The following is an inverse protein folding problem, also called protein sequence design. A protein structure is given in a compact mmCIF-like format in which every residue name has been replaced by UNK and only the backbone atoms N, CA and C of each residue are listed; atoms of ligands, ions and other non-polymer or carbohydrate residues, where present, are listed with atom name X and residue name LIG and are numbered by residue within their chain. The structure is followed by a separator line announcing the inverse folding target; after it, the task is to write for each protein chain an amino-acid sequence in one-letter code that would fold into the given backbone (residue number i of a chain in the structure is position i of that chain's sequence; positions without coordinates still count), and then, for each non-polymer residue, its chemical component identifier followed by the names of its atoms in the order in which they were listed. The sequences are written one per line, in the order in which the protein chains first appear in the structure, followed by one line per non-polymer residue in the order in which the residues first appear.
data_IF_960873247626
#
_entry.id   IF_960873247626
#
_cell.length_a   1.000
_cell.length_b   1.000
_cell.length_c   1.000
_cell.angle_alpha   90.00
_cell.angle_beta   90.00
_cell.angle_gamma   90.00
#
_symmetry.space_group_name_H-M   'P 1'
#
loop_
_entity.id
_entity.type
_entity.pdbx_description
1 polymer ?
#
# COMPACT_ATOMS: atom_id res chain seq x y z
N UNK A 1 3.40 -10.89 -35.16
CA UNK A 1 4.22 -11.84 -34.05
C UNK A 1 4.12 -11.69 -32.89
N UNK A 2 4.46 -11.31 -32.15
CA UNK A 2 4.37 -10.52 -30.82
C UNK A 2 3.00 -10.63 -29.77
N UNK A 3 1.66 -9.94 -30.75
CA UNK A 3 1.13 -9.42 -30.28
C UNK A 3 -0.01 -10.98 -29.97
N UNK A 4 -0.26 -11.35 -30.84
CA UNK A 4 -0.85 -12.92 -31.32
C UNK A 4 -0.72 -13.68 -29.91
N UNK A 5 1.25 -13.81 -29.65
CA UNK A 5 1.49 -15.13 -28.80
C UNK A 5 1.46 -14.33 -27.63
N UNK A 6 1.29 -13.36 -27.23
CA UNK A 6 1.23 -12.33 -25.57
C UNK A 6 -0.44 -12.69 -25.65
N UNK A 7 -0.93 -12.32 -26.56
CA UNK A 7 -2.80 -12.65 -26.38
C UNK A 7 -3.22 -14.00 -25.55
N UNK A 8 -2.78 -14.74 -26.59
CA UNK A 8 -2.82 -16.31 -26.44
C UNK A 8 -2.04 -16.82 -25.25
N UNK A 9 -0.79 -16.30 -24.98
CA UNK A 9 0.37 -16.53 -23.64
C UNK A 9 -1.26 -16.10 -22.23
N UNK A 10 -0.88 -14.98 -22.10
CA UNK A 10 -2.13 -14.28 -20.95
C UNK A 10 -3.36 -15.02 -20.69
N UNK A 11 -3.77 -15.45 -21.90
CA UNK A 11 -5.20 -16.25 -22.02
C UNK A 11 -4.84 -17.75 -21.26
N UNK A 12 -4.04 -18.31 -21.66
CA UNK A 12 -3.31 -19.80 -20.95
C UNK A 12 -3.10 -19.34 -19.59
N UNK A 13 -2.66 -18.52 -19.24
CA UNK A 13 -2.30 -18.10 -17.58
C UNK A 13 -3.67 -18.15 -16.88
N UNK A 14 -4.95 -17.85 -17.53
CA UNK A 14 -6.63 -18.02 -16.55
C UNK A 14 -6.59 -16.97 -15.73
N UNK A 15 -5.93 -15.38 -16.33
CA UNK A 15 -6.75 -14.19 -15.31
C UNK A 15 -8.13 -14.53 -14.96
N UNK A 16 -8.50 -13.91 -13.72
CA UNK A 16 -9.74 -14.15 -13.04
C UNK A 16 -10.42 -12.68 -13.43
N UNK A 17 -9.41 -11.54 -12.95
CA UNK A 17 -10.06 -10.08 -13.04
C UNK A 17 -8.91 -9.39 -14.51
N UNK A 18 -9.94 -8.60 -14.68
CA UNK A 18 -9.46 -7.09 -15.89
C UNK A 18 -8.03 -6.95 -15.24
N UNK A 19 -8.21 -6.28 -14.23
CA UNK A 19 -6.98 -5.76 -13.79
C UNK A 19 -5.75 -6.65 -14.06
N UNK A 20 -5.83 -8.38 -13.28
CA UNK A 20 -5.02 -9.10 -13.63
C UNK A 20 -4.73 -9.06 -15.30
N UNK A 21 -5.16 -9.38 -15.54
CA UNK A 21 -5.06 -9.52 -17.63
C UNK A 21 -4.23 -8.56 -18.24
N UNK A 22 -4.71 -7.05 -17.35
CA UNK A 22 -4.05 -5.68 -18.34
C UNK A 22 -2.74 -5.94 -17.63
N UNK A 23 -2.32 -5.96 -16.89
CA UNK A 23 -1.05 -6.14 -15.92
C UNK A 23 -0.40 -7.00 -16.40
N UNK A 24 -0.83 -8.43 -17.19
CA UNK A 24 -0.11 -9.79 -17.65
C UNK A 24 0.34 -9.21 -18.70
N UNK A 25 -0.54 -8.72 -19.72
CA UNK A 25 -0.53 -7.86 -21.22
C UNK A 25 0.81 -7.00 -21.05
N UNK A 26 0.80 -6.14 -20.34
CA UNK A 26 2.10 -4.76 -19.94
C UNK A 26 3.27 -5.56 -20.01
N UNK A 27 3.03 -6.37 -18.84
CA UNK A 27 4.52 -7.39 -18.70
C UNK A 27 5.34 -8.40 -19.18
N UNK A 28 4.25 -8.65 -19.93
CA UNK A 28 4.16 -9.80 -20.71
C UNK A 28 4.87 -9.42 -22.52
N UNK A 29 4.08 -8.68 -22.95
CA UNK A 29 4.47 -7.59 -23.93
C UNK A 29 5.98 -7.16 -23.98
N UNK A 30 6.44 -6.17 -22.74
CA UNK A 30 8.03 -6.14 -23.25
C UNK A 30 9.30 -7.02 -23.30
N UNK A 31 8.34 -8.19 -22.11
CA UNK A 31 9.75 -9.20 -22.20
C UNK A 31 9.49 -9.64 -23.83
N UNK A 32 8.70 -9.88 -24.19
CA UNK A 32 8.21 -10.43 -25.61
C UNK A 32 9.02 -9.69 -26.56
N UNK A 33 8.70 -8.59 -26.55
CA UNK A 33 9.67 -7.37 -27.50
C UNK A 33 11.00 -7.04 -26.79
N UNK A 34 11.25 -7.41 -25.62
CA UNK A 34 12.93 -7.19 -25.56
C UNK A 34 13.77 -8.56 -26.09
N UNK A 35 12.77 -9.90 -25.79
CA UNK A 35 13.28 -11.27 -26.26
C UNK A 35 13.68 -11.54 -27.98
N UNK A 36 12.17 -10.54 -28.67
CA UNK A 36 12.41 -10.71 -29.89
C UNK A 36 13.81 -9.76 -30.48
N UNK A 37 13.94 -8.52 -29.76
CA UNK A 37 15.22 -7.68 -30.15
C UNK A 37 16.36 -8.15 -29.99
N UNK A 38 16.64 -9.68 -28.58
CA UNK A 38 17.87 -10.14 -28.26
C UNK A 38 17.77 -11.45 -29.35
N UNK A 39 17.12 -11.37 -30.79
CA UNK A 39 17.06 -12.46 -31.39
C UNK A 39 16.60 -14.08 -31.03
N UNK A 40 15.72 -13.78 -29.45
CA UNK A 40 14.78 -15.61 -29.15
C UNK A 40 13.95 -15.41 -30.09
N UNK A 41 13.17 -16.71 -30.44
CA UNK A 41 12.26 -17.42 -30.53
C UNK A 41 10.94 -17.69 -29.81
N UNK A 42 9.97 -16.50 -30.26
CA UNK A 42 8.86 -16.68 -29.20
C UNK A 42 8.02 -18.10 -29.12
N UNK A 43 8.55 -19.19 -28.42
CA UNK A 43 8.39 -20.38 -27.94
C UNK A 43 8.04 -20.51 -26.17
N UNK A 44 6.74 -20.71 -25.88
CA UNK A 44 6.66 -20.42 -24.31
C UNK A 44 7.76 -21.50 -23.64
N UNK A 45 8.17 -22.67 -24.18
CA UNK A 45 8.59 -23.54 -23.06
C UNK A 45 9.86 -22.96 -23.22
N UNK A 46 10.60 -22.51 -24.44
CA UNK A 46 12.04 -21.71 -24.13
C UNK A 46 12.19 -20.77 -23.72
N UNK A 47 11.41 -19.89 -23.90
CA UNK A 47 11.52 -18.23 -24.04
C UNK A 47 11.13 -17.63 -22.25
N UNK A 48 9.80 -18.52 -21.90
CA UNK A 48 9.51 -18.17 -20.34
C UNK A 48 10.24 -19.37 -19.06
N UNK A 49 11.64 -19.07 -19.33
CA UNK A 49 12.35 -19.67 -18.26
C UNK A 49 12.71 -18.72 -17.37
N UNK A 50 13.51 -19.23 -16.23
CA UNK A 50 14.06 -18.79 -15.14
C UNK A 50 14.87 -17.73 -15.50
N UNK A 51 16.38 -18.54 -16.65
CA UNK A 51 17.22 -17.97 -16.98
C UNK A 51 17.05 -16.82 -17.89
N UNK A 52 16.17 -16.93 -18.60
CA UNK A 52 15.54 -15.86 -19.80
C UNK A 52 14.98 -14.40 -19.06
N UNK A 53 13.93 -14.81 -17.67
CA UNK A 53 13.69 -13.94 -17.08
C UNK A 53 14.96 -13.23 -16.17
N UNK A 54 15.79 -13.95 -15.39
CA UNK A 54 16.85 -12.84 -14.65
C UNK A 54 17.98 -12.49 -15.92
N UNK A 55 18.18 -12.90 -17.11
CA UNK A 55 18.59 -12.04 -18.03
C UNK A 55 18.05 -10.73 -18.20
N UNK A 56 16.35 -10.72 -18.77
CA UNK A 56 15.32 -10.10 -18.92
C UNK A 56 15.88 -8.12 -17.54
N UNK A 57 15.96 -9.03 -16.77
CA UNK A 57 16.01 -8.51 -15.57
C UNK A 57 17.05 -7.80 -15.25
N UNK A 58 17.93 -8.21 -15.70
CA UNK A 58 19.83 -7.83 -15.63
C UNK A 58 19.47 -6.44 -16.52
N UNK A 59 19.72 -7.04 -18.21
CA UNK A 59 19.62 -6.08 -19.15
C UNK A 59 18.47 -5.36 -19.42
N UNK A 60 17.23 -6.02 -19.91
CA UNK A 60 15.94 -5.57 -20.86
C UNK A 60 15.17 -4.39 -19.72
N UNK A 61 15.17 -4.82 -18.19
CA UNK A 61 14.66 -3.10 -17.41
C UNK A 61 15.93 -2.51 -16.99
N UNK A 62 16.84 -2.13 -17.31
CA UNK A 62 17.88 -0.92 -16.69
C UNK A 62 17.09 -0.12 -16.41
N UNK A 63 16.34 0.58 -17.61
CA UNK A 63 15.64 2.00 -17.40
C UNK A 63 14.55 2.08 -16.27
N UNK A 64 14.10 0.98 -15.42
CA UNK A 64 13.22 0.57 -14.81
C UNK A 64 13.67 0.87 -12.90
N UNK A 65 12.88 1.72 -12.03
CA UNK A 65 13.39 1.50 -11.05
C UNK A 65 13.24 -0.10 -10.35
N UNK A 66 13.87 -0.40 -8.87
CA UNK A 66 14.38 -1.48 -8.55
C UNK A 66 13.19 -1.99 -8.04
N UNK A 67 12.65 -1.35 -7.45
CA UNK A 67 10.48 -2.04 -6.93
C UNK A 67 10.17 -2.36 -8.04
N UNK A 68 9.97 -1.58 -9.06
CA UNK A 68 9.21 -2.08 -10.43
C UNK A 68 9.89 -3.04 -10.90
N UNK A 69 11.29 -3.09 -11.21
CA UNK A 69 11.97 -4.38 -11.46
C UNK A 69 11.40 -5.69 -11.08
N UNK A 70 11.56 -5.46 -9.65
CA UNK A 70 11.36 -7.03 -8.50
C UNK A 70 9.27 -7.62 -9.29
N UNK A 71 8.65 -6.10 -8.85
CA UNK A 71 7.06 -6.09 -9.12
C UNK A 71 7.28 -6.95 -10.97
N UNK A 72 7.76 -6.58 -11.83
CA UNK A 72 7.68 -7.01 -12.76
C UNK A 72 8.11 -8.04 -12.77
N UNK A 73 9.32 -8.73 -12.39
CA UNK A 73 9.88 -10.37 -12.56
C UNK A 73 8.94 -10.92 -11.76
N UNK A 74 8.62 -10.67 -10.74
CA UNK A 74 7.77 -11.95 -10.43
C UNK A 74 6.11 -12.39 -10.89
N UNK A 75 5.54 -10.84 -11.30
CA UNK A 75 4.60 -11.22 -12.60
C UNK A 75 5.11 -11.72 -13.67
N UNK A 76 5.78 -11.91 -13.94
CA UNK A 76 6.21 -12.40 -15.17
C UNK A 76 6.97 -14.20 -14.93
N UNK A 77 7.34 -14.34 -13.52
CA UNK A 77 7.79 -15.53 -13.01
C UNK A 77 6.43 -16.44 -12.90
N UNK A 78 5.11 -15.72 -12.50
CA UNK A 78 4.03 -16.61 -12.02
C UNK A 78 3.32 -16.88 -13.05
N UNK A 79 3.48 -16.05 -13.90
CA UNK A 79 2.79 -16.10 -15.51
C UNK A 79 3.67 -16.95 -15.97
N UNK A 80 4.83 -17.01 -16.02
CA UNK A 80 5.89 -17.76 -16.65
C UNK A 80 5.59 -19.64 -16.15
N UNK A 81 5.42 -19.43 -14.77
CA UNK A 81 5.01 -21.19 -14.17
C UNK A 81 3.62 -21.39 -14.69
N UNK A 82 2.43 -20.41 -14.81
CA UNK A 82 1.19 -21.06 -15.22
C UNK A 82 1.10 -21.61 -16.41
N UNK A 83 1.98 -20.94 -17.78
CA UNK A 83 1.93 -21.52 -18.65
C UNK A 83 3.16 -22.41 -19.33
N UNK A 84 4.19 -23.04 -18.67
CA UNK A 84 5.29 -24.02 -19.33
C UNK A 84 4.99 -24.93 -18.65
N UNK A 85 5.23 -26.09 -18.80
CA UNK A 85 5.52 -27.47 -18.04
C UNK A 85 6.53 -28.07 -18.30
N UNK A 86 7.55 -27.43 -19.49
CA UNK A 86 9.11 -28.27 -18.84
C UNK A 86 10.12 -27.09 -18.55
N UNK A 87 9.82 -26.08 -18.38
CA UNK A 87 11.05 -25.68 -17.76
C UNK A 87 11.45 -25.08 -16.80
N UNK A 88 12.37 -25.36 -16.40
CA UNK A 88 12.73 -25.82 -15.06
C UNK A 88 13.05 -24.95 -13.78
N UNK A 89 11.82 -24.76 -13.32
CA UNK A 89 11.33 -23.87 -12.02
C UNK A 89 11.87 -24.24 -11.29
N UNK A 90 12.37 -23.46 -10.20
CA UNK A 90 12.81 -23.97 -8.78
C UNK A 90 11.47 -24.09 -7.97
N UNK A 91 12.06 -25.09 -6.96
CA UNK A 91 10.43 -25.16 -6.34
C UNK A 91 10.15 -23.58 -5.27
N UNK A 92 11.32 -23.11 -4.69
CA UNK A 92 11.43 -22.01 -3.78
C UNK A 92 12.17 -21.03 -4.94
N UNK A 93 11.96 -19.55 -4.83
CA UNK A 93 12.73 -18.76 -5.05
C UNK A 93 13.04 -17.52 -3.61
N UNK A 94 14.44 -17.44 -4.81
CA UNK A 94 14.99 -16.50 -3.54
C UNK A 94 14.05 -15.06 -3.88
N UNK A 95 13.44 -14.94 -2.61
CA UNK A 95 12.37 -13.57 -2.99
C UNK A 95 13.81 -12.48 -2.66
N UNK A 96 13.01 -11.50 -3.79
CA UNK A 96 14.11 -10.18 -4.25
C UNK A 96 13.83 -9.57 -3.02
N UNK A 97 14.54 -8.39 -3.11
CA UNK A 97 14.62 -7.37 -1.54
C UNK A 97 13.80 -6.94 -1.70
N UNK A 98 12.72 -7.28 -0.79
CA UNK A 98 11.27 -6.40 -0.35
C UNK A 98 11.40 -4.79 -0.25
N UNK A 99 10.68 -3.95 -0.59
CA UNK A 99 10.59 -2.73 0.16
C UNK A 99 9.89 -2.87 1.26
N UNK A 100 10.61 -2.79 2.33
CA UNK A 100 10.14 -2.47 3.30
C UNK A 100 9.11 -1.86 3.58
N UNK A 101 8.50 -1.67 5.04
CA UNK A 101 7.52 -0.62 5.27
C UNK A 101 8.27 1.02 5.42
N UNK A 102 7.27 2.25 5.30
CA UNK A 102 8.48 3.39 5.29
C UNK A 102 8.54 3.38 6.86
N UNK A 103 9.45 3.96 6.88
CA UNK A 103 9.87 4.62 8.39
C UNK A 103 8.42 5.34 9.27
N UNK A 104 8.23 5.15 10.18
CA UNK A 104 7.06 6.36 10.47
C UNK A 104 7.61 7.94 10.63
N UNK A 105 6.46 8.35 10.55
CA UNK A 105 7.00 9.79 10.98
C UNK A 105 6.96 10.50 12.49
N UNK A 106 7.57 11.17 12.49
CA UNK A 106 8.09 11.85 14.17
C UNK A 106 6.59 12.42 14.69
N UNK A 107 6.02 12.94 15.64
CA UNK A 107 4.90 13.47 16.23
C UNK A 107 5.54 14.86 15.91
N UNK A 108 6.59 15.73 15.54
CA UNK A 108 6.29 17.21 15.37
C UNK A 108 6.20 17.10 13.80
N UNK A 109 6.76 16.32 13.24
CA UNK A 109 6.30 16.20 11.28
C UNK A 109 4.81 15.80 11.85
N UNK A 110 4.22 15.54 12.23
CA UNK A 110 2.68 15.24 12.38
C UNK A 110 1.85 16.69 12.46
N UNK A 111 2.62 17.06 13.56
CA UNK A 111 2.09 18.22 14.01
C UNK A 111 2.03 19.39 13.05
N UNK A 112 3.23 19.37 12.15
CA UNK A 112 3.99 20.19 10.97
C UNK A 112 2.63 20.52 10.03
N UNK A 113 2.79 19.08 9.95
CA UNK A 113 1.46 18.69 8.59
C UNK A 113 0.16 18.91 9.09
N UNK A 114 -0.27 18.97 10.08
CA UNK A 114 -1.17 19.43 10.29
C UNK A 114 -1.51 20.87 11.05
N UNK A 115 -0.52 21.29 10.84
CA UNK A 115 -0.78 23.21 10.42
C UNK A 115 -0.76 23.27 9.09
N UNK A 116 -0.15 22.76 8.36
CA UNK A 116 0.34 23.00 7.23
C UNK A 116 -1.08 22.70 5.99
N UNK A 117 -1.88 21.61 6.61
CA UNK A 117 -3.04 21.39 6.61
C UNK A 117 -4.21 22.51 6.33
N UNK A 118 -3.57 23.16 7.75
CA UNK A 118 -4.72 24.63 7.72
C UNK A 118 -4.50 25.77 6.47
N UNK A 119 -2.85 25.65 6.10
CA UNK A 119 -2.53 26.21 5.40
C UNK A 119 -2.71 26.79 4.12
N UNK A 120 -3.70 25.65 3.46
CA UNK A 120 -3.12 24.55 1.87
C UNK A 120 -4.11 26.02 1.69
N UNK A 121 -3.90 26.33 0.15
CA UNK A 121 -4.75 27.19 -0.66
C UNK A 121 -5.94 26.77 -0.96
N UNK A 122 -7.41 27.20 -0.30
CA UNK A 122 -8.30 26.52 -0.93
C UNK A 122 -9.08 25.74 0.13
N UNK A 123 -10.48 25.41 0.41
CA UNK A 123 -11.17 25.31 0.97
C UNK A 123 -10.86 23.38 0.68
N UNK A 124 -10.84 23.18 -1.06
CA UNK A 124 -10.65 21.93 -0.77
C UNK A 124 -9.28 21.11 -0.12
N UNK A 125 -8.32 21.74 -0.52
CA UNK A 125 -7.04 21.54 -0.40
C UNK A 125 -6.94 21.41 1.55
N UNK A 126 -7.27 22.47 2.53
CA UNK A 126 -7.29 22.20 3.37
C UNK A 126 -7.82 20.83 3.80
N UNK A 127 -9.20 21.00 3.38
CA UNK A 127 -10.16 19.71 4.02
C UNK A 127 -9.49 18.29 3.31
N UNK A 128 -9.24 18.20 2.15
CA UNK A 128 -8.79 17.02 1.65
C UNK A 128 -7.16 16.42 2.72
N UNK A 129 -6.07 17.69 2.85
CA UNK A 129 -5.11 17.16 3.39
C UNK A 129 -5.59 17.12 5.11
N UNK A 130 -6.78 17.54 5.85
CA UNK A 130 -7.29 17.28 6.99
C UNK A 130 -7.45 15.72 7.30
N UNK A 131 -8.57 15.63 6.26
CA UNK A 131 -9.54 14.51 5.91
C UNK A 131 -8.15 12.99 5.43
N UNK A 132 -7.06 13.37 5.34
CA UNK A 132 -5.99 12.39 4.78
C UNK A 132 -5.30 12.26 6.42
N UNK A 133 -4.73 12.98 6.51
CA UNK A 133 -4.11 13.12 7.62
C UNK A 133 -4.84 11.94 8.83
N UNK A 134 -6.63 12.70 9.39
CA UNK A 134 -6.88 12.12 10.18
C UNK A 134 -6.90 10.21 9.81
N UNK A 135 -7.84 10.25 8.37
CA UNK A 135 -8.35 8.94 8.40
C UNK A 135 -7.01 8.06 7.95
N UNK A 136 -5.51 8.73 8.05
CA UNK A 136 -4.18 7.66 8.26
C UNK A 136 -3.68 7.35 9.20
N UNK A 137 -3.41 8.67 10.16
CA UNK A 137 -2.92 8.69 11.11
C UNK A 137 -3.72 7.93 12.48
N UNK A 138 -5.31 8.44 12.45
CA UNK A 138 -6.43 8.09 13.16
C UNK A 138 -6.76 6.66 12.95
N UNK A 139 -6.81 6.30 11.49
CA UNK A 139 -7.63 4.98 11.51
C UNK A 139 -6.50 4.16 10.94
N UNK A 140 -5.88 4.22 10.69
CA UNK A 140 -4.62 3.21 9.14
C UNK A 140 -5.51 3.55 7.95
N UNK A 141 -6.08 4.10 7.60
CA UNK A 141 -6.35 3.89 5.97
C UNK A 141 -5.56 3.68 5.36
N UNK A 142 -5.43 3.04 4.14
CA UNK A 142 -4.67 2.57 3.02
C UNK A 142 -5.33 3.69 1.95
N UNK A 143 -3.78 3.98 0.62
CA UNK A 143 -4.28 4.81 0.09
C UNK A 143 -5.37 5.01 -1.07
N UNK A 144 -5.94 3.17 -1.29
CA UNK A 144 -6.83 3.11 -2.03
C UNK A 144 -8.20 3.13 -1.37
N UNK A 145 -8.14 3.20 0.24
CA UNK A 145 -9.22 3.80 0.91
C UNK A 145 -10.04 5.00 1.22
N UNK A 146 -8.90 6.13 1.01
CA UNK A 146 -9.50 7.34 1.29
C UNK A 146 -10.37 7.59 0.66
N UNK A 147 -10.36 7.52 -1.05
CA UNK A 147 -11.66 8.24 -1.51
C UNK A 147 -12.89 7.88 -1.44
N UNK A 148 -12.95 6.71 -0.77
CA UNK A 148 -14.57 5.41 -0.69
C UNK A 148 -15.25 6.02 0.39
N UNK A 149 -14.22 6.86 1.55
CA UNK A 149 -14.91 6.86 3.29
C UNK A 149 -15.35 8.26 3.05
N UNK A 150 -17.24 7.82 3.48
CA UNK A 150 -17.88 9.01 3.60
C UNK A 150 -18.24 9.41 4.91
N UNK A 151 -18.77 10.51 5.36
CA UNK A 151 -19.23 10.82 6.57
C UNK A 151 -20.23 9.38 7.72
N UNK A 152 -20.65 9.06 6.51
CA UNK A 152 -21.39 7.80 6.98
C UNK A 152 -20.87 6.35 7.33
N UNK A 153 -19.19 6.02 7.00
CA UNK A 153 -18.32 5.77 7.44
C UNK A 153 -18.02 6.10 8.83
N UNK A 154 -18.56 7.15 9.28
CA UNK A 154 -17.79 7.27 10.87
C UNK A 154 -18.90 7.03 11.77
N UNK A 155 -18.82 6.09 12.49
CA UNK A 155 -19.59 5.19 13.37
C UNK A 155 -19.03 5.72 15.17
N UNK A 156 -20.34 5.30 15.59
CA UNK A 156 -19.89 5.14 17.13
C UNK A 156 -20.10 3.36 17.56
N UNK A 157 -19.29 3.05 17.88
CA UNK A 157 -19.17 1.73 18.82
C UNK A 157 -19.29 1.72 19.93
N UNK A 158 -20.55 1.79 20.85
CA UNK A 158 -20.07 1.62 22.19
C UNK A 158 -19.52 2.87 22.94
N UNK A 159 -19.74 4.13 22.18
CA UNK A 159 -19.12 5.39 22.65
C UNK A 159 -17.40 5.32 22.39
N UNK A 160 -17.26 4.42 21.00
CA UNK A 160 -15.93 4.49 21.00
C UNK A 160 -16.29 4.99 19.07
N UNK A 161 -15.77 6.59 18.46
CA UNK A 161 -15.23 6.65 17.08
C UNK A 161 -14.76 5.69 16.37
N UNK A 162 -15.05 5.15 15.19
CA UNK A 162 -14.54 4.54 14.49
C UNK A 162 -15.25 4.67 12.99
N UNK A 163 -14.05 4.06 11.96
CA UNK A 163 -14.02 4.05 10.48
C UNK A 163 -14.48 2.64 10.03
N UNK A 164 -15.40 2.83 8.68
CA UNK A 164 -15.25 1.69 8.29
C UNK A 164 -14.60 1.65 7.14
N UNK A 165 -13.82 0.72 6.51
CA UNK A 165 -12.56 0.80 6.06
C UNK A 165 -12.61 -0.48 4.95
N UNK A 166 -12.24 -0.01 3.48
CA UNK A 166 -11.97 -0.98 2.74
C UNK A 166 -13.68 -1.52 1.78
N UNK A 167 -13.38 -2.49 0.58
CA UNK A 167 -14.15 -3.38 0.39
C UNK A 167 -13.93 -4.50 0.14
N UNK A 168 -13.23 -5.08 0.25
CA UNK A 168 -12.47 -6.35 0.56
C UNK A 168 -11.31 -6.72 1.41
N UNK A 169 -11.52 -7.57 2.72
CA UNK A 169 -12.45 -7.50 3.73
C UNK A 169 -12.93 -6.19 4.31
N UNK A 170 -13.93 -5.80 4.36
CA UNK A 170 -14.26 -4.57 5.07
C UNK A 170 -14.01 -4.53 6.40
N UNK A 171 -13.56 -3.75 6.96
CA UNK A 171 -13.21 -3.41 8.78
C UNK A 171 -13.53 -2.22 9.63
N UNK A 172 -14.35 -2.45 10.28
CA UNK A 172 -14.38 -1.06 11.27
C UNK A 172 -13.13 -1.17 12.04
N UNK A 173 -12.54 0.28 12.19
CA UNK A 173 -11.17 0.51 12.74
C UNK A 173 -11.75 1.53 14.19
N UNK A 174 -11.34 1.21 15.52
CA UNK A 174 -11.85 2.79 15.93
C UNK A 174 -10.30 3.86 16.11
N UNK A 175 -11.29 4.70 16.32
CA UNK A 175 -10.18 6.11 15.50
C UNK A 175 -9.05 6.16 16.85
N UNK A 176 -7.91 6.40 16.88
CA UNK A 176 -7.22 6.67 17.87
C UNK A 176 -8.05 8.35 19.03
N UNK A 177 -7.62 7.85 19.95
CA UNK A 177 -8.39 9.27 20.69
C UNK A 177 -7.71 10.65 20.36
N UNK A 178 -6.57 10.72 20.20
CA UNK A 178 -5.68 11.88 19.97
C UNK A 178 -6.33 12.47 18.73
N UNK A 179 -7.18 11.64 17.85
CA UNK A 179 -7.55 11.80 16.21
C UNK A 179 -9.31 11.80 16.08
N UNK A 180 -9.89 11.99 17.14
CA UNK A 180 -11.28 12.08 17.59
C UNK A 180 -11.53 13.10 17.22
N UNK A 181 -11.32 14.58 17.38
CA UNK A 181 -11.82 15.98 17.53
C UNK A 181 -11.27 16.03 16.04
N UNK A 182 -9.91 15.54 15.64
CA UNK A 182 -9.90 16.10 14.13
C UNK A 182 -10.44 15.48 12.93
N UNK A 183 -10.65 13.98 13.48
CA UNK A 183 -11.41 13.47 12.27
C UNK A 183 -13.10 14.45 12.53
N UNK A 184 -13.82 14.42 13.56
CA UNK A 184 -14.80 15.34 13.69
C UNK A 184 -14.81 16.39 12.81
N UNK A 185 -13.72 17.12 13.07
CA UNK A 185 -13.44 18.49 12.22
C UNK A 185 -14.04 17.93 10.72
N UNK A 186 -12.72 17.29 10.22
CA UNK A 186 -13.07 17.19 8.79
C UNK A 186 -14.35 16.35 8.17
N UNK A 187 -15.49 15.83 9.01
CA UNK A 187 -16.59 15.26 8.92
C UNK A 187 -17.53 16.52 8.56
N UNK A 188 -17.26 17.53 9.71
CA UNK A 188 -18.31 19.03 9.75
C UNK A 188 -17.88 19.85 8.36
N UNK A 189 -16.80 19.72 8.09
CA UNK A 189 -16.59 20.44 6.41
C UNK A 189 -17.15 19.36 5.06
N UNK A 190 -17.06 18.09 5.76
CA UNK A 190 -17.36 17.62 4.00
C UNK A 190 -18.77 18.22 3.54
N UNK A 191 -18.75 18.08 2.31
CA UNK A 191 -20.54 18.18 1.81
C UNK A 191 -20.76 16.90 1.82
N UNK A 192 -21.39 15.99 0.74
CA UNK A 192 -22.68 14.69 0.46
C UNK A 192 -20.65 14.76 -0.23
N UNK A 193 -20.90 13.06 0.08
CA UNK A 193 -19.64 12.24 -0.47
C UNK A 193 -18.22 11.97 0.13
N UNK A 194 -17.19 11.77 -0.79
CA UNK A 194 -15.95 11.32 0.44
C UNK A 194 -15.56 12.48 1.28
N UNK A 195 -15.11 12.10 1.85
CA UNK A 195 -14.19 12.97 3.40
C UNK A 195 -13.24 13.99 3.01
N UNK A 196 -12.35 13.28 1.92
CA UNK A 196 -11.00 14.08 1.14
C UNK A 196 -11.92 15.25 -0.12
N UNK A 197 -13.49 14.99 -0.38
CA UNK A 197 -14.24 15.58 -1.18
C UNK A 197 -13.67 15.43 -2.54
N UNK A 198 -12.74 14.93 -3.12
CA UNK A 198 -12.45 14.28 -4.19
C UNK A 198 -13.58 13.27 -5.12
N UNK A 199 -14.18 13.85 -6.24
CA UNK A 199 -14.74 12.56 -7.19
C UNK A 199 -14.01 12.10 -8.35
N UNK A 200 -12.62 12.28 -8.67
CA UNK A 200 -11.39 11.86 -9.17
C UNK A 200 -11.73 10.42 -8.82
N UNK A 201 -12.05 9.49 -10.23
CA UNK A 201 -11.70 7.97 -10.39
C UNK A 201 -10.41 7.64 -11.28
N UNK A 202 -9.46 7.16 -10.66
CA UNK A 202 -8.03 6.80 -11.17
C UNK A 202 -6.75 5.98 -9.89
N UNK A 203 -5.92 5.50 -11.28
CA UNK A 203 -5.36 4.59 -10.16
C UNK A 203 -4.17 4.94 -8.97
N UNK A 204 -3.96 6.41 -9.46
CA UNK A 204 -2.99 7.52 -8.87
C UNK A 204 -3.60 8.54 -8.15
N UNK A 205 -4.94 8.06 -7.43
CA UNK A 205 -5.57 9.85 -7.12
C UNK A 205 -4.69 9.87 -5.64
N UNK A 206 -4.25 9.41 -4.76
CA UNK A 206 -3.98 10.02 -3.72
C UNK A 206 -2.48 10.37 -4.25
N UNK A 207 -1.27 9.82 -4.90
CA UNK A 207 -0.29 10.11 -5.42
C UNK A 207 -0.27 12.26 -5.97
N UNK A 208 -1.56 11.77 -6.91
CA UNK A 208 -1.84 13.38 -7.59
C UNK A 208 -2.08 13.97 -6.30
N UNK A 209 -3.14 14.06 -5.94
CA UNK A 209 -3.31 14.69 -4.43
C UNK A 209 -2.37 14.88 -3.29
N UNK A 210 -1.96 14.11 -2.89
CA UNK A 210 -0.62 14.59 -2.33
C UNK A 210 0.38 15.62 -2.92
N UNK A 211 0.46 15.26 -4.16
CA UNK A 211 1.40 16.50 -5.35
C UNK A 211 0.54 17.55 -5.45
N UNK A 212 -0.68 18.10 -4.96
CA UNK A 212 -1.40 19.47 -5.26
C UNK A 212 -1.00 19.79 -3.43
N UNK A 213 -0.69 19.13 -2.80
CA UNK A 213 -0.70 20.74 -1.67
C UNK A 213 0.75 20.74 -1.68
N UNK A 214 0.73 21.97 -0.59
CA UNK A 214 1.73 22.80 -0.32
C UNK A 214 2.46 22.73 0.71
N UNK A 215 4.02 22.52 0.96
CA UNK A 215 4.70 22.31 1.90
C UNK A 215 5.59 22.93 2.31
N UNK A 216 5.11 23.61 3.74
CA UNK A 216 6.02 24.82 3.90
C UNK A 216 7.24 24.31 4.52
N UNK A 217 8.32 24.99 4.71
CA UNK A 217 9.49 24.63 5.45
C UNK A 217 10.04 23.68 5.35
N UNK A 218 10.70 22.84 5.92
CA UNK A 218 11.29 21.47 6.03
C UNK A 218 10.81 20.22 5.63
N UNK A 219 8.98 20.74 5.58
CA UNK A 219 7.86 19.58 5.19
C UNK A 219 8.53 18.58 4.14
N UNK A 220 8.95 17.40 4.24
CA UNK A 220 8.53 16.67 2.58
C UNK A 220 7.18 16.15 2.15
N UNK A 221 7.39 16.17 1.37
CA UNK A 221 5.82 15.83 0.41
C UNK A 221 5.42 14.33 1.20
N UNK A 222 4.05 14.24 1.80
CA UNK A 222 3.32 13.34 2.00
C UNK A 222 3.60 12.57 1.71
N UNK A 223 3.44 11.23 2.42
CA UNK A 223 3.11 9.81 1.95
C UNK A 223 2.31 8.97 2.57
N UNK A 224 1.10 8.41 2.24
CA UNK A 224 0.28 7.72 2.90
C UNK A 224 0.40 6.26 3.76
N UNK A 225 1.73 5.67 2.79
CA UNK A 225 2.13 4.23 3.35
C UNK A 225 2.98 4.74 4.66
N UNK A 226 4.14 5.90 4.74
CA UNK A 226 4.13 6.61 5.82
C UNK A 226 3.24 6.90 7.17
N UNK A 227 2.46 7.60 6.78
CA UNK A 227 1.47 8.02 7.63
C UNK A 227 0.65 6.61 8.15
N UNK A 228 0.51 5.82 7.43
CA UNK A 228 0.14 3.70 7.83
C UNK A 228 0.94 3.62 9.08
N UNK A 229 2.44 3.59 8.46
CA UNK A 229 3.69 3.38 9.19
C UNK A 229 3.60 3.98 10.54
N UNK A 230 3.10 5.39 10.82
CA UNK A 230 3.00 6.28 12.06
C UNK A 230 1.85 5.37 12.80
N UNK A 231 0.41 5.37 12.02
CA UNK A 231 -0.69 4.39 12.77
C UNK A 231 -0.06 3.11 13.50
N UNK A 232 0.16 2.21 12.36
CA UNK A 232 0.99 1.29 13.02
C UNK A 232 1.96 0.74 14.05
N UNK A 233 2.94 1.71 14.22
CA UNK A 233 3.71 2.02 15.22
C UNK A 233 3.05 2.15 16.37
N UNK A 234 2.16 3.07 16.56
CA UNK A 234 1.24 3.29 18.20
C UNK A 234 0.53 2.59 18.20
N UNK A 235 -0.02 1.60 17.19
CA UNK A 235 -1.46 0.66 18.07
C UNK A 235 -0.20 -0.14 18.35
N UNK A 236 0.60 -0.81 17.41
CA UNK A 236 1.77 -1.70 17.83
C UNK A 236 2.16 -1.53 19.38
N UNK A 237 2.63 -0.71 19.94
CA UNK A 237 2.89 0.05 21.18
C UNK A 237 2.12 -0.17 21.90
N UNK A 238 0.42 -0.31 21.52
CA UNK A 238 -0.49 0.22 22.94
C UNK A 238 -0.79 -1.46 22.70
N UNK A 239 -1.33 -1.61 21.70
CA UNK A 239 -1.97 -3.38 21.39
C UNK A 239 -1.47 -4.44 21.32
N UNK A 240 -1.89 -5.53 20.99
CA UNK A 240 -1.35 -7.14 21.04
C UNK A 240 -1.48 -7.36 19.65
N UNK A 241 -0.45 -8.22 19.46
CA UNK A 241 -0.18 -8.46 17.35
C UNK A 241 -1.43 -8.82 16.79
N UNK A 242 -2.58 -9.55 17.37
CA UNK A 242 -3.97 -9.78 17.04
C UNK A 242 -4.77 -9.01 16.41
N UNK A 243 -4.87 -7.77 17.71
CA UNK A 243 -5.51 -6.61 17.25
C UNK A 243 -5.00 -6.09 16.09
N UNK A 244 -3.75 -5.85 16.51
CA UNK A 244 -2.79 -5.23 15.28
C UNK A 244 -3.35 -5.38 13.27
N UNK A 245 -3.22 -6.61 13.34
CA UNK A 245 -3.64 -7.76 12.35
C UNK A 245 -5.25 -7.30 11.90
N UNK A 246 -6.36 -7.80 13.11
CA UNK A 246 -7.24 -7.69 12.67
C UNK A 246 -7.63 -5.78 11.93
N UNK A 247 -7.03 -4.73 12.81
CA UNK A 247 -7.74 -3.68 12.68
C UNK A 247 -6.64 -2.98 11.71
N UNK A 248 -5.34 -3.65 10.96
CA UNK A 248 -4.72 -3.39 9.79
C UNK A 248 -5.13 -4.11 8.52
N UNK A 249 -5.84 -4.94 8.60
CA UNK A 249 -6.60 -6.43 7.63
C UNK A 249 -4.92 -6.44 6.90
N UNK A 250 -4.33 -7.14 7.95
CA UNK A 250 -3.45 -7.95 7.49
C UNK A 250 -3.25 -9.38 7.67
N UNK A 251 -2.72 -10.01 7.20
CA UNK A 251 -2.62 -11.34 7.47
C UNK A 251 -1.19 -12.03 7.55
N UNK A 252 -0.55 -11.43 7.62
CA UNK A 252 1.12 -11.94 7.89
C UNK A 252 2.08 -10.74 8.92
N UNK A 253 2.79 -11.63 9.35
CA UNK A 253 3.76 -10.91 10.57
C UNK A 253 4.87 -10.26 10.15
N UNK A 254 5.43 -10.42 8.40
CA UNK A 254 6.45 -10.12 8.08
C UNK A 254 6.67 -8.66 7.30
N UNK A 255 5.75 -8.04 7.56
CA UNK A 255 5.45 -6.12 7.52
C UNK A 255 6.21 -5.79 8.76
N UNK A 256 5.49 -6.48 9.70
CA UNK A 256 5.59 -5.62 10.93
C UNK A 256 7.12 -5.76 11.64
N UNK A 257 7.88 -6.75 11.53
CA UNK A 257 9.07 -6.58 11.36
C UNK A 257 9.70 -5.46 10.79
N UNK A 258 9.64 -4.68 10.23
CA UNK A 258 10.43 -3.48 9.41
C UNK A 258 9.56 -2.20 10.78
N UNK A 259 9.00 -2.28 11.28
CA UNK A 259 8.77 -1.59 12.59
C UNK A 259 9.01 -1.40 14.07
N UNK A 260 9.64 -3.12 14.21
CA UNK A 260 10.06 -3.07 15.64
C UNK A 260 11.19 -1.93 16.02
N UNK A 261 12.20 -1.68 15.07
CA UNK A 261 12.93 -0.30 15.04
C UNK A 261 11.83 1.29 15.76
N UNK A 262 11.04 1.29 15.81
CA UNK A 262 10.47 2.38 16.16
C UNK A 262 9.39 1.46 16.65
N UNK A 263 9.15 0.89 17.43
CA UNK A 263 8.45 0.22 18.47
C UNK A 263 9.33 0.16 20.08
N UNK A 264 8.53 1.29 20.66
CA UNK A 264 9.32 1.36 22.14
C UNK A 264 9.37 -0.95 22.66
N UNK A 265 10.17 -1.11 23.67
CA UNK A 265 10.41 -2.26 24.00
C UNK A 265 9.98 -1.68 25.48
N UNK A 266 8.70 -2.80 26.07
CA UNK A 266 8.43 -2.74 27.53
C UNK A 266 9.51 -2.13 28.46
N UNK A 267 9.09 -1.38 29.33
CA UNK A 267 10.34 -0.92 30.15
C UNK A 267 10.17 -2.50 31.54
N UNK A 268 10.65 -2.31 32.12
CA UNK A 268 10.72 -3.42 33.40
C UNK A 268 9.59 -3.07 34.14
N UNK A 269 8.73 -3.59 34.92
CA UNK A 269 7.90 -2.99 35.83
C UNK A 269 6.63 -2.30 35.08
N UNK A 270 6.70 -1.91 34.46
CA UNK A 270 5.80 -0.68 33.46
C UNK A 270 4.25 -1.91 33.15
N UNK A 271 3.23 -1.01 33.14
CA UNK A 271 2.10 -1.81 32.09
C UNK A 271 2.41 -2.96 31.49
N UNK A 272 3.04 -2.64 30.37
CA UNK A 272 3.37 -3.55 29.39
C UNK A 272 4.30 -4.64 29.65
N UNK A 273 5.20 -4.41 30.50
CA UNK A 273 5.80 -5.61 31.19
C UNK A 273 4.85 -7.00 32.13
N UNK A 274 4.40 -6.01 32.94
CA UNK A 274 3.26 -6.82 33.68
C UNK A 274 2.55 -7.76 32.77
N UNK A 275 1.73 -7.00 31.66
CA UNK A 275 1.12 -7.66 30.44
C UNK A 275 1.91 -8.92 30.18
N UNK A 276 3.12 -8.76 29.67
CA UNK A 276 4.46 -10.08 29.52
C UNK A 276 3.78 -11.05 30.23
N UNK A 277 4.11 -10.89 31.37
CA UNK A 277 3.17 -12.10 32.67
C UNK A 277 2.42 -12.39 33.26
N UNK A 278 1.31 -12.16 31.94
CA UNK A 278 -0.18 -11.68 32.33
C UNK A 278 -0.77 -11.85 33.56
N UNK A 279 -0.62 -10.16 34.00
CA UNK A 279 -0.74 -9.72 35.11
C UNK A 279 -1.76 -8.17 34.65
N UNK A 280 -3.24 -8.38 34.98
CA UNK A 280 -3.93 -7.19 34.52
C UNK A 280 -3.53 -5.85 35.35
#
# INVERSE_FOLDING_TARGET
VVEPWVRETVTLSGPTLHSQAANALKVLSRFALWAVDEGMVLDRESVLTPQAIDRYRLVGMRALAPTSRSAEVSRLRHLARAVTKKAPWPAEWAQGSRQGLSPPYTSEEIAGYWQAAGMQNGPFRVQAMKATLALTVGAGARSGELFAVTADDIIDVDGIAAVRLGSMPARVVPVRAAWVDRLQTAVGAAGVGPLIGSRRVGRDQASALLASFEYPGELSRLMVPRLRSTWLSGVLTDCGVADVFSAAGITTGKALSDLLPYVPAPQTGSPGWRRLGGYR
#
